data_IF_193628785042
#
_entry.id   IF_193628785042
#
_cell.length_a   1.000
_cell.length_b   1.000
_cell.length_c   1.000
_cell.angle_alpha   90.00
_cell.angle_beta   90.00
_cell.angle_gamma   90.00
#
_symmetry.space_group_name_H-M   'P 1'
#
loop_
_entity.id
_entity.type
_entity.pdbx_description
1 polymer ?
#
# COMPACT_ATOMS: atom_id res chain seq x y z
N UNK A 1 23.33 15.00 -17.91
CA UNK A 1 22.05 14.93 -17.06
C UNK A 1 20.94 13.98 -17.42
N UNK A 2 20.95 13.16 -16.26
CA UNK A 2 19.81 12.22 -16.09
C UNK A 2 18.79 13.11 -15.24
N UNK A 3 17.70 12.36 -16.08
CA UNK A 3 16.65 13.45 -15.37
C UNK A 3 16.29 12.09 -14.22
N UNK A 4 15.91 12.59 -13.10
CA UNK A 4 15.57 11.74 -11.99
C UNK A 4 14.43 11.05 -12.22
N UNK A 5 14.51 9.63 -12.40
CA UNK A 5 13.86 8.73 -12.50
C UNK A 5 12.18 8.80 -11.49
N UNK A 6 11.13 8.84 -12.02
CA UNK A 6 10.09 9.18 -11.10
C UNK A 6 10.19 8.01 -10.11
N UNK A 7 10.45 8.45 -9.21
CA UNK A 7 10.24 7.45 -7.13
C UNK A 7 9.25 6.93 -7.59
N UNK A 8 9.47 5.00 -8.11
CA UNK A 8 8.50 3.68 -7.92
C UNK A 8 8.24 3.84 -9.48
N UNK A 9 8.57 4.29 -10.37
CA UNK A 9 9.22 3.47 -11.97
C UNK A 9 9.90 2.08 -12.06
N UNK A 10 9.23 1.16 -12.61
CA UNK A 10 10.36 -0.01 -12.99
C UNK A 10 11.38 -0.12 -13.79
N UNK A 11 12.73 -0.40 -12.82
CA UNK A 11 13.69 -0.23 -13.84
C UNK A 11 13.80 -0.63 -15.26
N UNK A 12 14.31 0.08 -16.16
CA UNK A 12 14.79 -0.71 -17.71
C UNK A 12 14.65 -1.99 -18.17
N UNK A 13 16.08 -2.81 -17.25
CA UNK A 13 16.77 -4.01 -16.95
C UNK A 13 15.14 -4.79 -16.89
N UNK A 14 14.16 -4.53 -15.95
CA UNK A 14 13.11 -5.15 -14.91
C UNK A 14 12.13 -5.40 -15.81
N UNK A 15 12.14 -3.98 -16.63
CA UNK A 15 10.93 -3.34 -17.76
C UNK A 15 10.01 -4.64 -18.50
N UNK A 16 10.67 -5.98 -19.25
CA UNK A 16 10.37 -6.76 -19.85
C UNK A 16 9.61 -7.77 -19.24
N UNK A 17 9.84 -7.90 -17.87
CA UNK A 17 9.44 -8.88 -17.34
C UNK A 17 8.05 -8.26 -16.64
N UNK A 18 8.20 -7.22 -16.25
CA UNK A 18 6.87 -6.41 -16.05
C UNK A 18 6.02 -6.16 -16.80
N UNK A 19 5.87 -5.58 -18.10
CA UNK A 19 5.35 -5.94 -19.34
C UNK A 19 4.88 -7.24 -19.29
N UNK A 20 5.73 -8.39 -19.78
CA UNK A 20 5.59 -9.70 -19.83
C UNK A 20 4.16 -9.92 -18.23
N UNK A 21 4.40 -9.20 -17.47
CA UNK A 21 3.50 -9.61 -15.75
C UNK A 21 2.21 -8.99 -16.23
N UNK A 22 2.40 -7.89 -16.90
CA UNK A 22 0.75 -7.41 -17.05
C UNK A 22 0.07 -7.99 -18.31
N UNK A 23 1.13 -8.27 -19.31
CA UNK A 23 -0.11 -9.16 -20.62
C UNK A 23 -0.02 -10.44 -19.62
N UNK A 24 0.39 -11.06 -18.96
CA UNK A 24 0.06 -12.36 -18.94
C UNK A 24 -1.48 -12.24 -17.64
N UNK A 25 -1.70 -10.81 -17.03
CA UNK A 25 -2.43 -10.72 -16.20
C UNK A 25 -3.95 -10.22 -16.85
N UNK A 26 -3.51 -9.48 -17.76
CA UNK A 26 -4.67 -9.49 -18.93
C UNK A 26 -5.56 -10.63 -19.79
N UNK A 27 -4.66 -11.53 -19.53
CA UNK A 27 -4.63 -13.00 -20.23
C UNK A 27 -5.28 -13.88 -19.43
N UNK A 28 -5.54 -13.01 -18.25
CA UNK A 28 -5.69 -14.34 -16.98
C UNK A 28 -4.90 -15.27 -16.68
N UNK A 29 -3.90 -15.34 -17.25
CA UNK A 29 -2.56 -16.20 -16.67
C UNK A 29 -1.89 -15.73 -15.51
N UNK A 30 -2.78 -15.62 -14.33
CA UNK A 30 -3.25 -15.29 -12.64
C UNK A 30 -1.42 -15.85 -12.11
N UNK A 31 -1.36 -16.77 -12.27
CA UNK A 31 0.12 -17.84 -11.42
C UNK A 31 1.05 -17.45 -12.26
N UNK A 32 1.38 -17.54 -13.64
CA UNK A 32 2.63 -16.54 -14.67
C UNK A 32 2.90 -14.88 -14.20
N UNK A 33 1.71 -14.23 -14.23
CA UNK A 33 1.93 -12.82 -13.93
C UNK A 33 2.10 -12.65 -12.28
N UNK A 34 1.89 -13.68 -11.41
CA UNK A 34 2.23 -13.19 -10.26
C UNK A 34 3.96 -13.86 -9.91
N UNK A 35 4.39 -14.97 -10.97
CA UNK A 35 5.66 -14.95 -10.55
C UNK A 35 6.53 -14.29 -10.97
N UNK A 36 6.22 -13.48 -12.31
CA UNK A 36 6.71 -12.91 -13.18
C UNK A 36 6.90 -11.11 -12.26
N UNK A 37 5.77 -11.00 -11.86
CA UNK A 37 5.85 -9.56 -10.68
C UNK A 37 6.51 -9.69 -9.71
N UNK A 38 6.40 -10.94 -9.35
CA UNK A 38 7.19 -10.88 -7.78
C UNK A 38 8.46 -11.07 -7.94
N UNK A 39 9.35 -11.26 -9.26
CA UNK A 39 10.66 -11.64 -9.67
C UNK A 39 11.16 -9.75 -9.65
N UNK A 40 10.10 -9.11 -10.23
CA UNK A 40 10.70 -7.76 -10.51
C UNK A 40 10.37 -6.52 -9.10
N UNK A 41 9.06 -7.24 -8.39
CA UNK A 41 9.46 -6.48 -6.94
C UNK A 41 10.29 -7.05 -5.98
N UNK A 42 10.79 -8.24 -6.24
CA UNK A 42 12.09 -8.51 -5.29
C UNK A 42 13.31 -7.74 -5.75
N UNK A 43 13.37 -7.98 -6.87
CA UNK A 43 14.72 -6.60 -7.59
C UNK A 43 14.84 -4.93 -7.25
N UNK A 44 13.22 -4.20 -7.35
CA UNK A 44 13.48 -3.32 -7.02
C UNK A 44 12.43 -2.87 -6.21
N UNK A 45 12.05 -3.13 -4.40
CA UNK A 45 11.46 -3.29 -3.61
C UNK A 45 10.84 -1.78 -4.01
N UNK A 46 11.13 -0.80 -4.84
CA UNK A 46 10.30 0.71 -4.58
C UNK A 46 9.51 0.36 -6.48
N UNK A 47 9.60 -0.39 -7.12
CA UNK A 47 8.59 -0.71 -8.43
C UNK A 47 6.69 -0.87 -7.34
N UNK A 48 6.34 0.37 -7.89
CA UNK A 48 4.99 0.38 -6.96
C UNK A 48 4.04 0.30 -7.50
N UNK A 49 4.41 -0.05 -9.11
CA UNK A 49 3.55 -0.60 -10.30
C UNK A 49 3.66 -2.02 -10.29
N UNK A 50 4.65 -2.54 -10.19
CA UNK A 50 4.94 -3.87 -10.26
C UNK A 50 4.24 -4.71 -8.83
N UNK A 51 4.27 -3.78 -7.64
CA UNK A 51 3.74 -4.59 -6.66
C UNK A 51 1.93 -4.16 -6.18
N UNK A 52 1.40 -3.37 -7.53
CA UNK A 52 0.44 -3.00 -7.56
C UNK A 52 -0.24 -4.06 -8.20
N UNK A 53 0.12 -4.37 -9.51
CA UNK A 53 -0.75 -5.54 -10.44
C UNK A 53 0.28 -6.67 -9.94
N UNK A 54 0.72 -7.40 -8.93
CA UNK A 54 1.26 -8.57 -8.17
C UNK A 54 -0.05 -8.61 -7.63
N UNK A 55 -0.17 -7.59 -6.41
CA UNK A 55 -1.51 -8.16 -5.72
C UNK A 55 -2.62 -7.70 -6.48
N UNK A 56 -3.22 -7.54 -7.44
CA UNK A 56 -4.26 -7.69 -8.20
C UNK A 56 -4.09 -9.41 -8.87
N UNK A 57 -3.05 -9.52 -9.21
CA UNK A 57 -3.45 -10.76 -10.04
C UNK A 57 -3.26 -12.12 -9.10
N UNK A 58 -2.83 -12.06 -7.45
CA UNK A 58 -2.97 -12.58 -6.40
C UNK A 58 -4.77 -12.45 -6.30
N UNK A 59 -5.15 -11.41 -5.88
CA UNK A 59 -6.87 -11.43 -5.67
C UNK A 59 -7.33 -11.46 -7.03
N UNK A 60 -6.86 -11.50 -8.33
CA UNK A 60 -7.84 -12.13 -9.14
C UNK A 60 -8.02 -13.87 -9.22
N UNK A 61 -6.45 -14.45 -9.11
CA UNK A 61 -6.44 -15.68 -8.95
C UNK A 61 -7.22 -16.28 -7.49
N UNK A 62 -7.34 -15.47 -6.34
CA UNK A 62 -7.81 -16.38 -5.13
C UNK A 62 -9.69 -15.91 -5.64
N UNK A 63 -9.92 -14.96 -6.55
CA UNK A 63 -11.48 -14.84 -7.18
C UNK A 63 -12.04 -16.48 -7.53
N UNK A 64 -11.09 -16.36 -8.63
CA UNK A 64 -11.05 -17.29 -9.40
C UNK A 64 -11.17 -18.59 -8.52
N UNK A 65 -10.23 -19.24 -7.66
CA UNK A 65 -10.36 -20.38 -6.69
C UNK A 65 -11.00 -19.81 -5.68
N UNK A 66 -11.88 -19.78 -5.11
CA UNK A 66 -11.77 -19.27 -3.39
C UNK A 66 -12.11 -20.56 -2.34
N UNK A 67 -10.97 -20.49 -1.60
CA UNK A 67 -10.59 -21.61 -1.07
C UNK A 67 -11.97 -21.74 0.23
N UNK A 68 -12.24 -23.39 0.49
CA UNK A 68 -13.10 -23.41 1.63
C UNK A 68 -12.65 -23.08 2.88
N UNK A 69 -13.58 -22.45 3.95
CA UNK A 69 -13.23 -21.99 5.25
C UNK A 69 -12.38 -22.38 6.28
N UNK A 70 -12.48 -23.76 6.03
CA UNK A 70 -11.06 -24.45 6.96
C UNK A 70 -10.38 -24.24 6.98
N UNK A 71 -9.63 -24.32 4.81
CA UNK A 71 -8.43 -24.39 4.60
C UNK A 71 -7.87 -22.71 5.13
N UNK A 72 -8.69 -21.32 4.74
CA UNK A 72 -8.18 -20.34 5.09
C UNK A 72 -7.92 -20.26 6.94
N UNK A 73 -8.53 -20.67 7.73
CA UNK A 73 -8.30 -21.04 8.99
C UNK A 73 -7.14 -21.45 8.95
N UNK A 74 -6.81 -22.66 8.34
CA UNK A 74 -5.67 -23.55 8.56
C UNK A 74 -4.54 -22.95 8.39
N UNK A 75 -4.71 -22.36 7.13
CA UNK A 75 -3.69 -20.99 6.66
C UNK A 75 -3.10 -20.15 7.42
N UNK A 76 -3.92 -19.57 8.21
CA UNK A 76 -3.94 -18.70 8.79
C UNK A 76 -3.27 -19.05 10.90
N UNK A 77 -3.71 -20.29 10.99
CA UNK A 77 -2.88 -20.93 11.86
C UNK A 77 -1.33 -21.14 11.44
N UNK A 78 -1.19 -22.21 10.43
CA UNK A 78 -0.09 -22.31 10.08
C UNK A 78 1.28 -21.13 9.88
N UNK A 79 0.19 -20.34 9.36
CA UNK A 79 1.35 -18.89 9.12
C UNK A 79 1.44 -18.15 10.14
N UNK A 80 0.71 -18.58 11.72
CA UNK A 80 1.14 -17.52 12.79
C UNK A 80 2.71 -17.45 12.62
N UNK A 81 3.47 -18.37 12.90
CA UNK A 81 5.55 -17.96 13.50
C UNK A 81 6.06 -17.22 11.62
N UNK A 82 5.51 -17.28 10.78
CA UNK A 82 5.61 -16.12 9.67
C UNK A 82 5.19 -14.54 9.86
N UNK A 83 4.00 -14.40 10.68
CA UNK A 83 3.33 -13.70 10.97
C UNK A 83 4.37 -13.07 12.53
N UNK A 84 4.75 -13.37 13.19
CA UNK A 84 5.38 -13.32 14.49
C UNK A 84 7.11 -12.78 14.13
N UNK A 85 7.45 -13.49 12.75
CA UNK A 85 8.41 -13.32 12.76
C UNK A 85 8.86 -11.94 11.40
N UNK A 86 7.57 -11.58 10.77
CA UNK A 86 7.78 -10.73 10.04
C UNK A 86 7.29 -9.92 11.03
N UNK A 87 6.42 -9.38 12.02
CA UNK A 87 6.68 -8.40 13.43
C UNK A 87 8.15 -7.99 13.77
N UNK A 88 8.29 -9.35 13.95
CA UNK A 88 9.99 -9.16 14.95
C UNK A 88 11.25 -8.26 13.59
N UNK A 89 10.89 -8.38 12.79
CA UNK A 89 11.41 -8.08 11.66
C UNK A 89 11.48 -6.31 11.49
N UNK A 90 10.22 -6.28 11.33
CA UNK A 90 9.63 -4.87 11.37
C UNK A 90 10.35 -3.98 12.71
N UNK A 91 10.31 -4.37 14.15
CA UNK A 91 10.90 -4.16 14.82
C UNK A 91 12.27 -3.90 15.44
N UNK A 92 13.13 -4.91 14.78
CA UNK A 92 14.23 -4.66 14.09
C UNK A 92 15.16 -3.88 13.17
N UNK A 93 13.90 -3.01 12.50
CA UNK A 93 14.01 -2.05 11.62
C UNK A 93 14.25 -2.73 10.08
N UNK A 94 14.27 -3.86 10.32
CA UNK A 94 14.38 -4.76 9.06
C UNK A 94 13.60 -4.96 7.53
N UNK A 95 13.38 -3.92 7.81
CA UNK A 95 12.27 -3.39 6.41
C UNK A 95 12.11 -4.12 5.44
N UNK A 96 13.18 -4.55 4.94
CA UNK A 96 12.84 -5.34 3.73
C UNK A 96 12.80 -6.79 3.81
N UNK A 97 13.13 -7.14 5.02
CA UNK A 97 12.81 -8.94 5.38
C UNK A 97 11.03 -8.86 5.79
N UNK A 98 10.67 -7.66 6.38
CA UNK A 98 8.97 -7.53 7.09
C UNK A 98 8.67 -6.86 5.83
N UNK A 99 8.50 -6.26 4.84
CA UNK A 99 8.17 -6.38 3.56
C UNK A 99 8.07 -7.45 2.76
N UNK A 100 8.78 -8.48 2.65
CA UNK A 100 8.83 -9.82 1.84
C UNK A 100 8.07 -10.82 2.90
N UNK A 101 8.05 -10.94 4.07
CA UNK A 101 7.12 -11.36 4.80
C UNK A 101 5.67 -11.13 4.80
N UNK A 102 5.44 -9.83 4.67
CA UNK A 102 4.15 -9.09 4.47
C UNK A 102 3.74 -9.54 3.18
N UNK A 103 4.26 -9.39 2.22
CA UNK A 103 3.70 -9.60 1.01
C UNK A 103 3.68 -11.05 0.34
N UNK A 104 4.22 -12.07 1.21
CA UNK A 104 4.02 -13.38 0.95
C UNK A 104 3.06 -13.71 1.85
N UNK A 105 2.45 -13.02 3.63
CA UNK A 105 1.49 -13.48 3.99
C UNK A 105 0.07 -12.84 3.00
N UNK A 106 0.18 -12.14 2.51
CA UNK A 106 -0.45 -11.30 1.97
C UNK A 106 -1.16 -12.15 0.73
N UNK A 107 0.01 -12.83 -0.33
CA UNK A 107 -0.34 -14.33 -1.12
C UNK A 107 -1.23 -15.39 -0.79
N UNK A 108 -1.20 -15.33 0.31
CA UNK A 108 -1.90 -16.42 1.04
C UNK A 108 -3.75 -16.26 1.73
N UNK A 109 -3.51 -15.01 2.56
CA UNK A 109 -4.47 -14.12 2.75
C UNK A 109 -4.89 -12.89 2.17
N UNK A 110 -5.11 -12.49 0.88
CA UNK A 110 -5.14 -11.57 -0.19
C UNK A 110 -6.16 -10.32 0.82
N UNK A 111 -7.15 -10.53 1.24
CA UNK A 111 -8.31 -10.42 1.65
C UNK A 111 -7.78 -9.29 3.35
N UNK A 112 -6.73 -9.62 3.85
CA UNK A 112 -6.28 -9.49 5.36
C UNK A 112 -6.05 -8.11 5.64
N UNK A 113 -7.01 -7.39 5.66
CA UNK A 113 -6.53 -5.35 5.96
C UNK A 113 -5.44 -5.27 7.44
N UNK A 114 -5.74 -6.72 8.19
CA UNK A 114 -4.05 -6.27 8.85
C UNK A 114 -2.93 -6.29 9.04
N UNK A 115 -2.77 -7.38 7.68
CA UNK A 115 -1.42 -7.04 6.98
C UNK A 115 -1.15 -6.03 5.98
N UNK A 116 -2.03 -5.62 4.72
CA UNK A 116 -1.89 -4.41 4.81
C UNK A 116 -1.85 -3.31 5.51
N UNK A 117 -2.26 -3.19 6.61
CA UNK A 117 -1.92 -2.51 7.22
C UNK A 117 -0.42 -1.89 7.56
N UNK A 118 0.02 -3.69 8.30
CA UNK A 118 1.67 -3.93 8.61
C UNK A 118 2.23 -3.55 7.48
N UNK A 119 2.08 -4.30 6.27
CA UNK A 119 2.67 -3.68 4.85
C UNK A 119 3.13 -2.23 4.82
N UNK A 120 2.15 -1.36 4.62
CA UNK A 120 1.92 0.10 4.63
C UNK A 120 2.83 0.93 6.02
N UNK A 121 2.85 0.54 6.80
CA UNK A 121 3.75 1.10 8.04
C UNK A 121 5.34 0.68 7.73
N UNK A 122 5.12 -0.83 7.27
CA UNK A 122 6.48 -1.25 6.86
C UNK A 122 7.26 -0.31 5.87
N UNK A 123 6.62 -0.43 4.81
CA UNK A 123 6.90 0.63 3.68
C UNK A 123 7.65 1.65 3.64
N UNK A 124 6.05 2.52 4.55
CA UNK A 124 6.31 4.07 4.78
C UNK A 124 7.54 4.24 5.40
N UNK A 125 7.94 3.28 6.94
CA UNK A 125 9.22 3.00 7.61
C UNK A 125 10.33 3.09 6.60
N UNK A 126 10.48 1.83 5.95
CA UNK A 126 11.50 1.86 4.51
C UNK A 126 11.89 3.34 4.13
N UNK A 127 11.04 4.30 3.75
CA UNK A 127 11.04 5.12 2.90
C UNK A 127 10.34 5.02 1.18
N UNK A 128 9.82 3.76 1.31
CA UNK A 128 9.16 3.84 0.13
C UNK A 128 7.26 4.57 0.27
N UNK A 129 7.71 5.31 0.18
CA UNK A 129 6.27 6.01 0.52
C UNK A 129 5.35 6.03 -0.44
N UNK A 130 5.67 6.02 -1.58
CA UNK A 130 4.35 5.47 -3.13
C UNK A 130 3.79 4.12 -2.85
N UNK A 131 4.55 3.32 -2.32
CA UNK A 131 3.62 1.86 -2.34
C UNK A 131 3.43 1.89 -0.93
N UNK A 132 3.34 2.85 -0.30
CA UNK A 132 2.94 2.96 1.55
C UNK A 132 1.28 3.60 0.79
N UNK A 133 1.51 4.25 0.23
CA UNK A 133 0.40 4.90 -0.18
C UNK A 133 -0.22 4.34 -0.80
N UNK A 134 -0.27 3.69 -1.86
CA UNK A 134 -0.94 2.88 -2.48
C UNK A 134 -1.78 1.58 -1.55
N UNK A 135 -0.60 1.20 -0.72
CA UNK A 135 -0.93 0.33 0.03
C UNK A 135 -2.04 0.39 0.66
N UNK A 136 -1.68 2.06 1.41
CA UNK A 136 -2.71 2.59 2.38
C UNK A 136 -4.55 2.42 1.53
N UNK A 137 -4.60 3.53 0.47
CA UNK A 137 -5.50 3.32 -0.67
C UNK A 137 -6.39 1.69 -0.80
N UNK A 138 -5.53 0.70 -1.16
CA UNK A 138 -6.25 -0.45 -1.05
C UNK A 138 -6.70 -1.09 0.01
N UNK A 139 -5.97 -0.42 1.44
CA UNK A 139 -7.20 -1.01 3.00
C UNK A 139 -8.13 -0.31 2.86
N UNK A 140 -7.98 1.15 2.35
CA UNK A 140 -9.13 1.99 2.52
C UNK A 140 -9.84 1.47 1.43
N UNK A 141 -10.42 0.96 0.35
CA UNK A 141 -10.92 -0.08 -0.38
C UNK A 141 -11.85 -0.57 0.09
N UNK A 142 -11.51 -1.28 1.05
CA UNK A 142 -12.12 -2.68 1.86
C UNK A 142 -12.54 -1.93 3.03
N UNK A 143 -12.26 -1.22 3.74
CA UNK A 143 -12.18 -0.56 5.11
C UNK A 143 -12.11 0.96 4.96
N UNK A 144 -13.49 1.48 4.36
CA UNK A 144 -13.19 2.76 4.09
C UNK A 144 -12.85 3.92 5.81
N UNK A 145 -13.38 3.11 6.43
CA UNK A 145 -13.68 3.58 7.96
C UNK A 145 -12.33 3.06 8.79
N UNK A 146 -11.19 2.96 7.88
CA UNK A 146 -9.89 2.60 8.95
C UNK A 146 -9.19 3.70 9.35
N UNK A 147 -9.40 3.97 10.56
CA UNK A 147 -8.88 5.50 11.05
C UNK A 147 -7.39 5.57 11.07
N UNK A 148 -6.50 4.41 11.35
CA UNK A 148 -5.41 4.48 11.13
C UNK A 148 -4.76 4.96 9.81
N UNK A 149 -5.52 3.80 8.67
CA UNK A 149 -4.67 4.27 7.23
C UNK A 149 -5.22 6.05 7.16
N UNK A 150 -6.64 5.83 7.04
CA UNK A 150 -7.06 7.49 6.40
C UNK A 150 -6.13 8.28 7.46
N UNK A 151 -5.62 8.42 8.31
CA UNK A 151 -4.77 9.21 9.39
C UNK A 151 -3.25 9.61 8.44
N UNK A 152 -2.90 8.23 8.32
CA UNK A 152 -1.43 8.02 7.33
C UNK A 152 -1.86 8.67 6.16
N UNK A 153 -2.40 8.31 5.52
CA UNK A 153 -3.07 8.87 4.00
C UNK A 153 -3.04 10.00 4.12
N UNK A 154 -3.88 10.73 5.04
CA UNK A 154 -3.83 12.05 4.55
C UNK A 154 -2.78 12.86 5.69
N UNK A 155 -1.58 12.55 6.51
CA UNK A 155 -0.36 13.19 6.58
C UNK A 155 0.32 13.20 5.49
N UNK A 156 0.38 11.70 4.88
CA UNK A 156 1.30 11.88 3.94
C UNK A 156 0.50 12.40 2.53
N UNK A 157 -0.08 12.62 1.96
CA UNK A 157 -1.16 13.87 1.52
C UNK A 157 -0.71 15.50 1.55
N UNK A 158 -0.72 15.36 2.68
CA UNK A 158 -0.26 16.99 3.50
C UNK A 158 1.15 17.36 3.09
N UNK A 159 2.24 16.34 3.18
CA UNK A 159 3.54 16.73 3.13
C UNK A 159 3.82 16.15 1.45
N UNK A 160 3.45 15.37 0.84
CA UNK A 160 3.14 15.81 -0.81
C UNK A 160 2.56 16.85 -1.49
N UNK A 161 1.66 18.00 -0.70
CA UNK A 161 0.95 19.34 -1.26
C UNK A 161 -0.52 18.41 -1.96
N UNK A 162 -0.72 17.61 -1.51
CA UNK A 162 -2.01 16.80 -1.72
C UNK A 162 -2.88 17.10 -1.37
N UNK A 163 -3.43 18.64 -1.10
CA UNK A 163 -4.33 19.45 -0.27
C UNK A 163 -5.72 18.59 -0.58
N UNK A 164 -6.02 18.27 -1.31
CA UNK A 164 -7.46 17.94 -1.70
C UNK A 164 -7.54 16.54 -0.34
N UNK A 165 -6.70 15.68 -0.98
CA UNK A 165 -6.77 13.84 -0.48
C UNK A 165 -7.08 14.49 1.09
N UNK A 166 -5.65 15.23 1.53
CA UNK A 166 -5.92 15.37 2.74
C UNK A 166 -6.74 15.59 3.42
N UNK A 167 -7.06 16.61 2.98
CA UNK A 167 -8.97 17.14 3.54
C UNK A 167 -9.91 16.27 3.30
N UNK A 168 -10.39 15.22 2.41
CA UNK A 168 -11.29 14.14 2.38
C UNK A 168 -10.91 13.01 3.09
N UNK A 169 -9.78 12.35 3.77
CA UNK A 169 -8.88 12.14 4.60
C UNK A 169 -9.45 12.52 5.94
N UNK A 170 -9.23 13.81 6.49
CA UNK A 170 -9.36 14.06 7.76
C UNK A 170 -11.42 14.46 8.01
N UNK A 171 -11.82 14.86 6.91
CA UNK A 171 -12.85 15.36 6.74
C UNK A 171 -13.93 13.85 7.32
N UNK A 172 -13.56 12.52 6.64
CA UNK A 172 -13.18 11.25 7.34
C UNK A 172 -13.40 11.06 8.50
N UNK A 173 -11.88 11.35 9.04
CA UNK A 173 -12.19 11.08 10.66
C UNK A 173 -12.91 12.02 11.38
N UNK A 174 -13.04 13.17 10.83
CA UNK A 174 -14.44 13.91 11.86
C UNK A 174 -15.46 13.18 11.30
N UNK A 175 -16.37 12.99 10.86
CA UNK A 175 -17.68 12.46 10.52
C UNK A 175 -17.50 10.75 11.61
N UNK A 176 -16.37 10.31 11.46
CA UNK A 176 -16.24 8.88 12.34
C UNK A 176 -16.06 9.42 13.80
N UNK A 177 -15.30 10.35 13.93
CA UNK A 177 -14.88 11.25 15.43
C UNK A 177 -14.71 12.54 15.62
N UNK A 178 -16.11 13.05 15.54
CA UNK A 178 -16.26 14.97 15.53
C UNK A 178 -15.54 15.31 16.76
N UNK A 179 -14.79 14.65 17.47
CA UNK A 179 -13.83 15.43 18.72
C UNK A 179 -12.45 15.15 18.09
N UNK A 180 -11.89 14.72 17.20
CA UNK A 180 -10.40 14.05 16.52
C UNK A 180 -9.76 15.82 16.55
N UNK A 181 -9.44 15.87 17.76
CA UNK A 181 -8.03 16.94 17.65
C UNK A 181 -7.55 17.19 16.41
N UNK A 182 -6.35 16.05 16.27
CA UNK A 182 -5.63 16.31 15.19
C UNK A 182 -6.01 16.54 13.52
N UNK A 183 -7.50 16.38 13.36
CA UNK A 183 -8.33 15.99 12.03
C UNK A 183 -8.53 17.42 12.01
N UNK A 184 -9.69 18.09 12.85
CA UNK A 184 -9.82 19.44 13.17
C UNK A 184 -8.48 20.50 13.07
N UNK A 185 -6.98 20.15 13.42
CA UNK A 185 -6.00 21.00 13.91
C UNK A 185 -5.61 21.15 12.26
N UNK A 186 -5.28 19.82 11.42
CA UNK A 186 -4.89 19.65 10.13
C UNK A 186 -6.17 20.44 8.72
N UNK A 187 -7.42 20.14 9.42
CA UNK A 187 -8.07 20.80 8.25
C UNK A 187 -7.89 22.46 8.28
N UNK A 188 -7.90 22.91 9.75
CA UNK A 188 -7.60 24.56 9.66
C UNK A 188 -6.34 25.03 9.31
N UNK A 189 -4.88 24.16 9.41
CA UNK A 189 -4.01 24.41 8.83
C UNK A 189 -4.48 24.30 7.17
N UNK A 190 -4.85 23.28 6.71
CA UNK A 190 -5.21 23.40 4.91
C UNK A 190 -5.54 24.85 4.56
N UNK A 191 -6.80 25.12 5.72
CA UNK A 191 -7.44 26.20 5.18
C UNK A 191 -6.79 27.23 5.40
N UNK A 192 -5.94 27.65 6.17
CA UNK A 192 -5.27 28.68 6.33
C UNK A 192 -3.68 28.68 4.98
N UNK A 193 -3.50 27.33 4.64
CA UNK A 193 -2.47 27.69 3.54
C UNK A 193 -3.06 28.06 1.92
N UNK A 194 -4.67 27.39 2.19
CA UNK A 194 -5.23 28.05 0.83
C UNK A 194 -5.62 29.53 0.93
N UNK A 195 -6.29 30.09 2.02
CA UNK A 195 -6.12 31.65 1.97
C UNK A 195 -4.99 32.70 1.50
N UNK A 196 -3.76 31.65 2.11
CA UNK A 196 -2.20 32.51 2.04
C UNK A 196 -2.47 32.32 0.03
N UNK A 197 -1.93 31.14 -0.82
CA UNK A 197 -1.79 31.01 -1.68
C UNK A 197 -3.14 31.61 -2.84
N UNK A 198 -4.08 32.16 -2.69
CA UNK A 198 -5.44 32.82 -3.14
C UNK A 198 -4.75 34.40 -3.04
N UNK A 199 -4.24 34.85 -2.04
CA UNK A 199 -3.86 36.01 -1.45
C UNK A 199 -2.67 36.76 -2.42
N UNK A 200 -1.96 35.71 -3.07
CA UNK A 200 -0.74 36.32 -3.67
C UNK A 200 -0.45 35.96 -5.03
N UNK A 201 -1.50 35.49 -5.58
CA UNK A 201 -2.20 34.79 -7.08
C UNK A 201 -3.22 35.68 -7.29
N UNK A 202 -3.41 36.78 -6.69
CA UNK A 202 -4.22 38.40 -7.45
C UNK A 202 -3.54 39.42 -7.40
#
# INVERSE_FOLDING_TARGET
MIPAMPTGAVPTDLQPYFEKGIQAYTQGAYDYASDLLTFVVKRAPDATEARRYLRLAIQKRAAAEPEPLLMHVALRLVTLPVRVAAIIAQLRGRDRQAINLYEWLLSLDPGSRSLLLRLALTLNHAGLDDAAVQTYEELLTRDPNHLVALRRLARMSMKRGQDPQARQCFERILQLHPGDLEAQQSLRNLDALGTIKKGFAG
#
